data_IF_341665755098
#
_entry.id   IF_341665755098
#
_cell.length_a   1.000
_cell.length_b   1.000
_cell.length_c   1.000
_cell.angle_alpha   90.00
_cell.angle_beta   90.00
_cell.angle_gamma   90.00
#
_symmetry.space_group_name_H-M   'P 1'
#
loop_
_entity.id
_entity.type
_entity.pdbx_description
1 polymer ?
#
# COMPACT_ATOMS: atom_id res chain seq x y z
N UNK A 1 6.04 42.33 -71.99
CA UNK A 1 4.96 41.24 -71.96
C UNK A 1 5.62 40.99 -71.09
N UNK A 2 5.65 40.57 -69.69
CA UNK A 2 6.01 39.88 -68.49
C UNK A 2 5.01 39.03 -67.99
N UNK A 3 5.19 37.56 -67.74
CA UNK A 3 4.55 36.90 -66.82
C UNK A 3 5.14 36.65 -65.61
N UNK A 4 3.78 36.65 -64.61
CA UNK A 4 4.92 36.72 -63.20
C UNK A 4 4.06 35.53 -62.64
N UNK A 5 4.94 34.52 -62.40
CA UNK A 5 4.71 33.27 -61.98
C UNK A 5 4.41 33.11 -59.95
N UNK A 6 3.21 33.04 -59.94
CA UNK A 6 2.84 32.70 -58.87
C UNK A 6 2.97 31.32 -57.87
N UNK A 7 4.35 31.45 -57.22
CA UNK A 7 4.46 30.30 -56.28
C UNK A 7 3.53 30.00 -55.44
N UNK A 8 3.19 28.61 -55.31
CA UNK A 8 1.80 28.31 -54.16
C UNK A 8 3.21 27.94 -52.86
N UNK A 9 2.72 28.56 -51.87
CA UNK A 9 3.60 28.06 -50.68
C UNK A 9 2.62 27.07 -50.08
N UNK A 10 2.75 25.86 -49.78
CA UNK A 10 2.50 24.28 -49.50
C UNK A 10 2.88 24.45 -48.07
N UNK A 11 2.52 25.18 -47.04
CA UNK A 11 2.31 25.07 -45.50
C UNK A 11 1.84 23.54 -45.04
N UNK A 12 2.97 23.00 -44.84
CA UNK A 12 2.89 21.77 -44.17
C UNK A 12 2.75 21.70 -42.66
N UNK A 13 1.57 21.22 -42.05
CA UNK A 13 1.09 21.19 -40.92
C UNK A 13 1.79 19.80 -40.50
N UNK A 14 3.29 20.18 -39.55
CA UNK A 14 3.58 19.21 -38.70
C UNK A 14 2.66 18.48 -37.67
N UNK A 15 2.19 17.62 -37.61
CA UNK A 15 1.06 17.25 -36.73
C UNK A 15 2.17 16.70 -35.75
N UNK A 16 2.12 17.23 -34.78
CA UNK A 16 3.16 16.34 -33.70
C UNK A 16 2.35 15.76 -32.57
N UNK A 17 2.72 14.31 -33.13
CA UNK A 17 2.01 13.31 -32.38
C UNK A 17 2.75 12.98 -31.03
N UNK A 18 1.90 13.55 -29.74
CA UNK A 18 2.99 13.80 -28.54
C UNK A 18 2.40 11.80 -28.42
N UNK A 19 3.94 11.03 -28.52
CA UNK A 19 3.83 9.42 -27.79
C UNK A 19 3.94 9.71 -26.60
N UNK A 20 2.14 9.45 -25.79
CA UNK A 20 2.14 9.99 -24.66
C UNK A 20 2.74 8.12 -24.13
N UNK A 21 3.78 8.12 -23.11
CA UNK A 21 4.35 7.38 -22.77
C UNK A 21 3.63 5.91 -22.23
N UNK A 22 2.41 4.84 -22.68
CA UNK A 22 1.90 4.30 -21.86
C UNK A 22 2.53 4.03 -20.45
N UNK A 23 1.48 4.17 -19.69
CA UNK A 23 2.06 4.36 -18.45
C UNK A 23 2.03 2.64 -17.69
N UNK A 24 3.26 1.92 -17.37
CA UNK A 24 2.74 0.89 -17.04
C UNK A 24 1.61 0.23 -16.53
N UNK A 25 1.60 -1.46 -17.76
CA UNK A 25 0.37 -1.86 -16.75
C UNK A 25 -0.01 -1.79 -15.62
N UNK A 26 0.88 -2.17 -13.98
CA UNK A 26 0.72 -2.07 -12.69
C UNK A 26 -0.14 -0.47 -12.16
N UNK A 27 0.87 0.54 -12.95
CA UNK A 27 0.52 1.61 -12.34
C UNK A 27 -1.25 2.43 -12.98
N UNK A 28 -1.56 2.15 -14.64
CA UNK A 28 -3.18 2.42 -14.61
C UNK A 28 -4.36 0.94 -14.19
N UNK A 29 -3.44 0.13 -13.73
CA UNK A 29 -4.20 -0.58 -13.04
C UNK A 29 -4.81 -0.14 -11.63
N UNK A 30 -3.47 -0.26 -11.27
CA UNK A 30 -3.51 0.59 -9.72
C UNK A 30 -4.71 1.66 -9.38
N UNK A 31 -4.41 2.66 -10.27
CA UNK A 31 -4.81 3.85 -10.52
C UNK A 31 -6.66 3.82 -10.81
N UNK A 32 -7.05 2.82 -11.71
CA UNK A 32 -8.52 2.58 -11.74
C UNK A 32 -9.03 2.04 -10.25
N UNK A 33 -7.97 0.60 -9.75
CA UNK A 33 -9.11 0.09 -8.70
C UNK A 33 -8.44 1.42 -7.00
N UNK A 34 -7.92 2.30 -7.49
CA UNK A 34 -7.84 3.56 -6.47
C UNK A 34 -8.81 4.21 -6.63
N UNK A 35 -9.09 5.18 -8.03
CA UNK A 35 -10.70 5.72 -8.13
C UNK A 35 -11.74 5.10 -8.01
N UNK A 36 -11.59 3.78 -7.73
CA UNK A 36 -13.58 3.05 -7.37
C UNK A 36 -12.99 2.81 -5.66
N UNK A 37 -11.53 2.69 -4.98
CA UNK A 37 -11.96 2.60 -3.83
C UNK A 37 -12.16 4.06 -3.57
N UNK A 38 -11.93 5.30 -3.65
CA UNK A 38 -12.41 6.78 -3.58
C UNK A 38 -13.61 6.97 -3.39
N UNK A 39 -14.10 6.46 -4.80
CA UNK A 39 -15.64 6.69 -5.12
C UNK A 39 -16.47 6.37 -4.11
N UNK A 40 -16.13 4.66 -3.20
CA UNK A 40 -16.71 4.37 -1.96
C UNK A 40 -18.22 3.73 -2.73
N UNK A 41 -18.26 4.08 -3.80
CA UNK A 41 -19.67 3.79 -4.45
C UNK A 41 -20.19 1.91 -5.00
N UNK A 42 -19.22 1.29 -5.03
CA UNK A 42 -19.00 0.11 -5.03
C UNK A 42 -18.60 -0.64 -4.13
N UNK A 43 -18.54 -2.38 -4.03
CA UNK A 43 -17.80 -3.07 -2.82
C UNK A 43 -16.40 -2.82 -3.82
N UNK A 44 -15.54 -2.67 -2.83
CA UNK A 44 -14.31 -2.25 -3.33
C UNK A 44 -12.91 -3.40 -3.08
N UNK A 45 -12.65 -4.36 -4.18
CA UNK A 45 -11.44 -5.10 -4.19
C UNK A 45 -10.35 -4.76 -3.55
N UNK A 46 -10.17 -4.83 -2.13
CA UNK A 46 -9.21 -4.43 -1.42
C UNK A 46 -7.63 -5.07 -1.19
N UNK A 47 -8.02 -6.58 -2.00
CA UNK A 47 -6.86 -7.54 -2.22
C UNK A 47 -6.38 -6.73 -3.98
N UNK A 48 -7.08 -7.01 -4.68
CA UNK A 48 -6.55 -6.53 -5.87
C UNK A 48 -6.15 -5.06 -5.75
N UNK A 49 -6.00 -4.11 -5.15
CA UNK A 49 -6.13 -3.14 -4.82
C UNK A 49 -4.25 -2.88 -4.44
N UNK A 50 -4.42 -3.76 -3.05
CA UNK A 50 -3.37 -4.11 -2.50
C UNK A 50 -1.99 -4.92 -3.53
N UNK A 51 -2.49 -5.95 -4.58
CA UNK A 51 -1.10 -6.53 -5.40
C UNK A 51 -1.28 -5.76 -6.36
N UNK A 52 -2.01 -4.45 -6.96
CA UNK A 52 -1.90 -3.33 -7.60
C UNK A 52 -0.78 -2.65 -7.30
N UNK A 53 -0.32 -2.42 -5.91
CA UNK A 53 0.15 -1.25 -5.60
C UNK A 53 1.38 -1.67 -5.48
N UNK A 54 1.47 -3.48 -5.30
CA UNK A 54 3.02 -3.45 -5.20
C UNK A 54 3.61 -3.98 -6.59
N UNK A 55 2.48 -4.09 -7.61
CA UNK A 55 3.08 -4.29 -9.24
C UNK A 55 3.46 -2.75 -9.45
N UNK A 56 3.40 -1.82 -8.77
CA UNK A 56 3.81 -0.03 -9.52
C UNK A 56 5.13 -0.24 -9.29
N UNK A 57 6.02 0.59 -10.32
CA UNK A 57 8.01 0.57 -9.93
C UNK A 57 7.94 2.14 -9.13
N UNK A 58 7.01 2.60 -8.48
CA UNK A 58 7.38 3.34 -7.23
C UNK A 58 6.95 2.72 -5.56
N UNK A 59 6.55 1.34 -5.55
CA UNK A 59 6.37 0.54 -4.42
C UNK A 59 7.26 0.28 -3.87
N UNK A 60 7.73 0.11 -2.96
CA UNK A 60 9.19 -0.67 -2.08
C UNK A 60 9.71 0.21 -1.16
N UNK A 61 10.52 0.05 -0.39
CA UNK A 61 11.53 0.56 0.70
C UNK A 61 10.85 1.72 1.34
N UNK A 62 10.83 2.32 0.25
CA UNK A 62 11.04 4.08 0.98
C UNK A 62 9.41 4.68 1.22
N UNK A 63 8.71 4.07 1.05
CA UNK A 63 7.31 4.52 1.96
C UNK A 63 6.85 4.03 3.44
N UNK A 64 7.61 3.15 3.93
CA UNK A 64 7.45 2.41 5.14
C UNK A 64 8.81 2.95 5.89
N UNK A 65 9.85 3.52 5.44
CA UNK A 65 10.66 4.58 6.55
C UNK A 65 10.79 5.70 5.89
N UNK A 66 9.43 6.17 5.19
CA UNK A 66 9.54 7.71 5.18
C UNK A 66 9.49 8.66 6.43
N UNK A 67 9.85 9.82 6.22
CA UNK A 67 9.88 10.59 7.69
C UNK A 67 8.61 10.84 7.56
N UNK A 68 7.51 11.18 6.75
CA UNK A 68 5.87 11.17 7.29
C UNK A 68 5.43 10.24 7.87
N UNK A 69 6.03 8.78 7.55
CA UNK A 69 5.63 7.74 8.09
C UNK A 69 5.91 7.66 9.90
N UNK A 70 7.35 8.50 9.83
CA UNK A 70 8.32 8.47 11.68
C UNK A 70 7.43 9.23 11.95
N UNK A 71 7.29 10.70 11.59
CA UNK A 71 6.11 11.77 11.77
C UNK A 71 4.86 11.78 12.57
N UNK A 72 4.46 10.41 11.85
CA UNK A 72 3.03 9.78 12.12
C UNK A 72 2.86 9.19 13.31
N UNK A 73 3.50 8.67 13.41
CA UNK A 73 3.84 7.43 14.45
C UNK A 73 3.98 8.22 15.95
N UNK A 74 5.36 8.79 15.57
CA UNK A 74 5.47 10.00 16.57
C UNK A 74 4.61 10.93 16.98
N UNK A 75 3.99 11.52 16.48
CA UNK A 75 2.57 12.53 16.98
C UNK A 75 1.63 11.75 17.69
N UNK A 76 0.76 10.51 17.24
CA UNK A 76 0.47 9.70 17.85
C UNK A 76 0.74 9.18 19.14
N UNK A 77 2.20 8.64 19.00
CA UNK A 77 2.16 8.46 20.51
C UNK A 77 2.40 9.51 21.67
N UNK A 78 2.46 10.85 20.73
CA UNK A 78 2.57 11.73 22.04
C UNK A 78 0.82 12.57 22.35
N UNK A 79 -0.07 12.26 21.58
CA UNK A 79 -1.19 12.71 21.81
C UNK A 79 -1.44 14.19 20.75
N UNK A 80 0.14 14.37 19.79
CA UNK A 80 -0.57 15.64 19.12
C UNK A 80 -0.89 15.30 18.08
N UNK A 81 -2.92 15.57 18.52
CA UNK A 81 -3.59 14.99 17.50
C UNK A 81 -3.53 16.17 15.85
N UNK A 82 -3.39 17.04 16.24
CA UNK A 82 -3.19 18.01 14.52
C UNK A 82 -1.91 17.47 13.57
N UNK A 83 -1.38 17.08 14.94
CA UNK A 83 0.55 16.53 13.62
C UNK A 83 0.31 15.17 13.54
N UNK A 84 -0.20 14.28 13.83
CA UNK A 84 -1.11 12.95 13.35
C UNK A 84 -1.79 13.02 12.32
N UNK A 85 -2.74 13.60 12.40
CA UNK A 85 -3.65 13.79 10.88
C UNK A 85 -3.46 14.21 9.81
N UNK A 86 -2.24 15.79 10.27
CA UNK A 86 -1.67 15.77 9.38
C UNK A 86 -0.53 14.98 8.37
N UNK A 87 0.34 13.95 9.20
CA UNK A 87 0.98 13.41 8.62
C UNK A 87 0.61 12.31 8.58
N UNK A 88 -0.49 11.68 8.97
CA UNK A 88 -1.04 10.46 8.36
C UNK A 88 -1.67 10.72 6.97
N UNK A 89 -2.12 11.55 6.98
CA UNK A 89 -2.73 12.10 5.32
C UNK A 89 -1.50 12.49 4.46
N UNK A 90 -0.33 12.74 4.93
CA UNK A 90 0.60 12.37 3.74
C UNK A 90 1.10 11.60 3.11
N UNK A 91 1.10 10.23 4.57
CA UNK A 91 1.43 8.84 4.26
C UNK A 91 0.54 8.17 2.96
N UNK A 92 -0.68 8.29 3.81
CA UNK A 92 -1.93 8.42 2.57
C UNK A 92 -2.16 8.62 1.43
N UNK A 93 -1.61 9.80 0.82
CA UNK A 93 -1.34 10.26 -0.47
C UNK A 93 -0.42 9.86 -1.43
N UNK A 94 0.76 9.39 -0.18
CA UNK A 94 1.68 8.50 -0.55
C UNK A 94 1.76 7.00 -1.31
N UNK A 95 1.15 6.22 -0.11
CA UNK A 95 0.76 4.91 -0.29
C UNK A 95 -0.66 5.05 0.52
N UNK A 96 -1.78 5.16 -0.31
CA UNK A 96 -3.12 4.58 -0.07
C UNK A 96 -3.76 3.31 0.47
N UNK A 97 -2.40 2.34 0.46
CA UNK A 97 -2.71 1.02 0.99
C UNK A 97 -2.10 0.80 2.17
N UNK A 98 -1.45 1.70 2.69
CA UNK A 98 -0.98 1.97 4.21
C UNK A 98 -1.90 1.65 5.29
N UNK A 99 -2.78 0.41 5.62
CA UNK A 99 -3.81 0.36 7.13
C UNK A 99 -3.45 0.99 7.98
N UNK A 100 -1.87 1.04 8.81
CA UNK A 100 -1.62 1.59 9.71
C UNK A 100 -1.89 3.31 9.95
N UNK A 101 -1.77 3.83 8.08
CA UNK A 101 -1.74 5.21 8.91
C UNK A 101 -3.04 5.48 8.06
N UNK A 102 -3.90 4.93 7.80
CA UNK A 102 -5.64 5.03 7.58
C UNK A 102 -6.44 4.78 9.44
N UNK A 103 -5.72 3.61 10.29
CA UNK A 103 -5.93 3.41 11.57
C UNK A 103 -5.40 4.82 12.55
N UNK A 104 -4.52 5.30 12.08
CA UNK A 104 -3.92 6.37 12.99
C UNK A 104 -4.52 7.91 12.37
N UNK A 105 -4.93 7.61 11.15
CA UNK A 105 -5.79 9.22 10.59
C UNK A 105 -7.49 9.00 11.25
N UNK A 106 -8.07 7.85 11.26
CA UNK A 106 -9.20 7.50 11.82
C UNK A 106 -9.07 7.95 13.53
N UNK A 107 -8.52 7.77 14.38
CA UNK A 107 -8.21 7.98 15.47
C UNK A 107 -7.92 9.70 15.62
N UNK A 108 -7.16 10.27 15.04
CA UNK A 108 -6.60 11.23 15.38
C UNK A 108 -7.82 12.77 14.73
N UNK A 109 -8.37 11.56 13.74
CA UNK A 109 -10.13 13.06 12.72
C UNK A 109 -10.65 12.78 13.68
N UNK A 110 -10.95 11.78 14.71
CA UNK A 110 -12.32 11.19 16.30
C UNK A 110 -11.91 12.76 16.61
N UNK A 111 -10.75 11.87 17.23
CA UNK A 111 -10.38 13.28 18.13
C UNK A 111 -10.25 14.96 18.24
N UNK A 112 -10.31 15.32 16.98
CA UNK A 112 -10.63 16.32 16.37
C UNK A 112 -11.97 16.88 16.10
N UNK A 113 -12.91 16.14 16.53
CA UNK A 113 -14.54 15.84 15.97
C UNK A 113 -14.95 15.87 14.95
N UNK A 114 -14.20 15.62 13.63
CA UNK A 114 -14.07 15.29 11.99
C UNK A 114 -14.82 13.63 12.05
N UNK A 115 -16.06 13.79 12.89
CA UNK A 115 -16.59 12.70 12.51
C UNK A 115 -16.60 11.74 11.20
N UNK A 116 -16.73 12.04 10.43
CA UNK A 116 -17.33 11.93 8.66
C UNK A 116 -16.01 11.27 8.32
N UNK A 117 -14.60 12.30 8.76
CA UNK A 117 -13.68 11.41 8.21
C UNK A 117 -12.73 10.99 9.12
N UNK A 118 -13.01 10.54 10.37
CA UNK A 118 -12.43 9.75 10.56
C UNK A 118 -13.32 8.01 10.40
N UNK A 119 -14.59 8.28 9.81
CA UNK A 119 -15.08 7.08 9.82
C UNK A 119 -14.85 6.60 8.43
N UNK A 120 -14.42 6.98 7.33
CA UNK A 120 -14.24 6.70 5.92
C UNK A 120 -12.75 6.54 6.12
N UNK A 121 -11.73 7.30 7.20
CA UNK A 121 -10.55 6.39 7.22
C UNK A 121 -10.63 4.93 8.15
N UNK A 122 -11.84 4.86 8.74
CA UNK A 122 -11.68 3.55 9.40
C UNK A 122 -12.21 2.39 8.45
N UNK A 123 -13.49 2.88 7.78
CA UNK A 123 -14.07 1.92 6.63
C UNK A 123 -12.82 1.51 5.62
N UNK A 124 -12.02 1.96 5.23
CA UNK A 124 -10.70 1.70 4.53
C UNK A 124 -9.50 0.93 5.08
N UNK A 125 -9.33 1.28 6.61
CA UNK A 125 -8.43 0.46 7.21
C UNK A 125 -9.10 -0.80 7.35
N UNK A 126 -10.65 -1.24 7.84
CA UNK A 126 -11.29 -2.32 8.32
C UNK A 126 -10.83 -3.10 6.47
N UNK A 127 -11.13 -2.56 4.93
CA UNK A 127 -11.01 -2.95 4.15
C UNK A 127 -9.70 -3.58 3.78
N UNK A 128 -8.87 -3.02 3.83
CA UNK A 128 -7.13 -3.34 4.07
C UNK A 128 -6.55 -4.53 4.58
N UNK A 129 -7.29 -4.07 5.95
CA UNK A 129 -6.61 -5.35 7.30
C UNK A 129 -7.37 -6.46 6.49
N UNK A 130 -8.76 -6.36 6.36
CA UNK A 130 -9.48 -7.51 5.73
C UNK A 130 -8.71 -8.79 4.76
N UNK A 131 -8.52 -7.93 3.77
CA UNK A 131 -7.37 -7.95 2.81
C UNK A 131 -6.14 -9.05 3.26
N UNK A 132 -5.10 -8.84 4.13
CA UNK A 132 -4.37 -9.23 4.74
C UNK A 132 -4.53 -10.48 5.51
N UNK A 133 -5.87 -10.49 6.13
CA UNK A 133 -6.30 -11.45 7.02
C UNK A 133 -7.23 -12.60 5.94
N UNK A 134 -6.45 -13.27 5.18
CA UNK A 134 -7.23 -14.10 4.17
C UNK A 134 -7.21 -15.71 4.86
N UNK A 135 -7.08 -16.00 6.18
CA UNK A 135 -6.92 -17.09 6.72
C UNK A 135 -6.98 -16.45 8.34
N UNK A 136 -6.71 -17.46 9.78
CA UNK A 136 -6.57 -17.40 10.96
C UNK A 136 -5.46 -16.46 10.93
N UNK A 137 -4.58 -17.20 10.44
CA UNK A 137 -2.65 -17.07 10.59
C UNK A 137 -2.45 -17.65 11.07
N UNK A 138 -2.73 -18.82 11.58
CA UNK A 138 -2.51 -19.84 12.85
C UNK A 138 -1.50 -20.68 12.49
N UNK A 139 -1.23 -21.25 10.72
CA UNK A 139 -0.76 -22.24 10.32
C UNK A 139 -0.54 -21.98 8.87
N UNK A 140 -0.11 -22.88 8.24
CA UNK A 140 1.02 -22.65 7.18
C UNK A 140 -0.81 -22.96 6.02
N UNK A 141 -1.55 -23.31 6.31
CA UNK A 141 -2.71 -23.94 5.86
C UNK A 141 -4.03 -22.88 5.44
N UNK A 142 -3.74 -21.88 6.37
CA UNK A 142 -4.66 -20.93 6.24
C UNK A 142 -3.73 -19.36 7.05
N UNK A 143 -3.16 -18.87 6.29
CA UNK A 143 -1.96 -17.76 6.61
C UNK A 143 -2.12 -16.39 6.41
N UNK A 144 -1.91 -15.32 6.96
CA UNK A 144 -1.91 -14.08 6.24
C UNK A 144 -1.77 -13.50 4.91
N UNK A 145 -1.87 -12.88 4.02
CA UNK A 145 -1.46 -12.53 2.76
C UNK A 145 -0.98 -10.68 2.70
N UNK A 146 0.55 -10.63 3.20
CA UNK A 146 0.97 -9.48 3.26
C UNK A 146 1.91 -8.94 1.76
N UNK A 147 1.75 -7.41 2.03
CA UNK A 147 2.18 -6.72 1.03
C UNK A 147 4.16 -6.41 0.73
N UNK A 148 4.16 -6.46 2.23
CA UNK A 148 5.59 -5.71 2.71
C UNK A 148 5.57 -6.49 4.46
N UNK A 149 6.52 -6.91 4.53
CA UNK A 149 7.34 -7.20 5.68
C UNK A 149 6.67 -5.98 6.95
N UNK A 150 6.68 -5.12 6.62
CA UNK A 150 5.81 -3.69 7.32
C UNK A 150 4.13 -3.98 7.98
N UNK A 151 3.98 -4.33 7.25
CA UNK A 151 2.43 -5.03 6.99
C UNK A 151 2.49 -5.78 8.55
N UNK A 152 3.05 -7.21 8.19
CA UNK A 152 2.96 -8.00 9.24
C UNK A 152 3.47 -7.35 10.79
N UNK A 153 4.27 -6.74 10.91
CA UNK A 153 4.63 -6.17 12.42
C UNK A 153 3.44 -4.50 12.83
N UNK A 154 2.67 -4.25 11.54
CA UNK A 154 1.94 -3.50 11.82
C UNK A 154 1.01 -3.71 12.44
N UNK A 155 0.66 -4.89 11.63
CA UNK A 155 -0.67 -5.66 12.19
C UNK A 155 -0.37 -6.84 13.43
N UNK A 156 0.55 -7.06 13.87
CA UNK A 156 0.60 -7.78 14.91
C UNK A 156 0.70 -6.44 16.41
N UNK A 157 0.64 -5.73 15.71
CA UNK A 157 1.29 -4.38 16.80
C UNK A 157 -0.39 -3.75 16.79
N UNK A 158 -1.28 -3.52 15.95
CA UNK A 158 -2.74 -3.42 16.02
C UNK A 158 -3.30 -4.48 16.72
N UNK A 159 -3.02 -6.07 16.69
CA UNK A 159 -3.69 -6.75 17.60
C UNK A 159 -3.07 -6.68 19.30
N UNK A 160 -2.26 -5.54 19.20
CA UNK A 160 -1.91 -5.66 20.68
C UNK A 160 -0.49 -6.60 21.18
N UNK A 161 0.41 -6.95 19.99
CA UNK A 161 1.23 -8.25 19.91
C UNK A 161 2.69 -7.48 19.77
N UNK A 162 3.59 -8.35 20.85
CA UNK A 162 4.86 -8.19 20.50
C UNK A 162 5.68 -9.34 19.95
N UNK A 163 6.75 -8.29 18.68
CA UNK A 163 7.08 -9.77 17.78
C UNK A 163 8.40 -9.79 18.97
N UNK A 164 8.48 -11.25 19.20
CA UNK A 164 9.66 -11.87 19.50
C UNK A 164 10.48 -12.17 18.42
N UNK A 165 10.11 -13.07 17.67
CA UNK A 165 11.30 -13.74 16.50
C UNK A 165 10.34 -13.62 15.46
N UNK A 166 10.98 -13.22 14.30
CA UNK A 166 10.35 -13.65 12.84
C UNK A 166 11.96 -15.03 12.58
N UNK A 167 10.78 -15.84 11.67
CA UNK A 167 11.58 -16.69 11.01
C UNK A 167 10.96 -16.81 9.73
N UNK A 168 11.94 -17.34 8.53
CA UNK A 168 11.66 -17.24 7.49
C UNK A 168 11.72 -19.42 7.19
N UNK A 169 10.09 -19.86 6.91
CA UNK A 169 10.04 -21.02 7.23
C UNK A 169 9.24 -21.67 5.31
N UNK A 170 10.06 -22.42 4.41
CA UNK A 170 9.70 -22.60 3.24
C UNK A 170 8.70 -23.94 3.80
N UNK A 171 7.66 -23.88 2.89
CA UNK A 171 6.48 -25.07 3.43
C UNK A 171 5.83 -25.68 1.61
N UNK A 172 5.86 -26.85 1.33
CA UNK A 172 4.94 -27.10 0.20
C UNK A 172 5.26 -25.81 -1.16
N UNK A 173 6.35 -25.77 -1.50
CA UNK A 173 6.83 -24.50 -2.32
C UNK A 173 6.49 -23.43 -1.93
N UNK A 174 5.74 -23.28 -1.19
CA UNK A 174 5.56 -21.58 -0.86
C UNK A 174 6.45 -20.83 0.84
N UNK A 175 6.90 -19.68 0.33
CA UNK A 175 7.44 -19.20 2.13
C UNK A 175 6.77 -18.29 3.10
N UNK A 176 7.02 -18.77 3.93
CA UNK A 176 6.26 -18.22 5.24
C UNK A 176 7.20 -17.28 5.77
N UNK A 177 6.99 -15.98 6.21
CA UNK A 177 7.29 -15.42 8.04
C UNK A 177 6.48 -15.80 8.80
N UNK A 178 7.27 -16.39 9.67
CA UNK A 178 6.09 -17.05 11.05
C UNK A 178 7.16 -16.36 12.34
N UNK A 179 5.84 -15.57 12.76
CA UNK A 179 6.23 -14.38 13.82
C UNK A 179 5.83 -14.92 14.80
N UNK A 180 6.77 -15.36 16.24
CA UNK A 180 6.54 -15.72 17.69
C UNK A 180 6.40 -14.49 18.02
N UNK A 181 5.07 -14.36 18.52
CA UNK A 181 4.44 -13.14 19.07
C UNK A 181 4.24 -13.22 20.79
N UNK A 182 3.75 -12.42 21.66
CA UNK A 182 3.53 -12.47 23.39
C UNK A 182 2.69 -11.14 23.23
N UNK A 183 1.61 -11.38 23.81
CA UNK A 183 0.50 -10.17 24.22
C UNK A 183 0.91 -9.98 25.75
N UNK A 184 0.17 -8.53 25.99
CA UNK A 184 0.13 -7.98 27.30
C UNK A 184 0.31 -8.61 28.11
N UNK A 185 -0.25 -9.97 28.31
CA UNK A 185 -0.59 -11.11 29.50
C UNK A 185 0.32 -12.02 29.17
N UNK A 186 1.37 -12.43 28.68
CA UNK A 186 1.98 -13.33 28.08
C UNK A 186 1.82 -14.29 27.71
N UNK A 187 0.79 -14.04 26.77
CA UNK A 187 0.23 -14.86 25.91
C UNK A 187 0.99 -15.12 24.85
N UNK A 188 1.59 -16.34 24.05
CA UNK A 188 2.42 -16.89 22.94
C UNK A 188 1.77 -17.36 21.79
N UNK A 189 1.84 -16.94 20.75
CA UNK A 189 0.93 -16.71 19.24
C UNK A 189 1.69 -17.20 18.49
N UNK A 190 1.78 -18.10 17.64
CA UNK A 190 2.51 -17.48 16.23
C UNK A 190 2.02 -17.59 15.09
N UNK A 191 2.55 -16.52 14.42
CA UNK A 191 1.49 -15.76 13.17
C UNK A 191 2.36 -16.15 11.96
N UNK A 192 1.48 -17.25 11.02
CA UNK A 192 2.00 -17.28 9.61
C UNK A 192 1.62 -16.22 8.58
N UNK A 193 2.21 -15.79 7.68
CA UNK A 193 2.41 -15.18 6.71
C UNK A 193 3.17 -15.59 5.67
N UNK A 194 2.24 -15.75 4.05
CA UNK A 194 2.49 -16.28 3.05
C UNK A 194 3.14 -14.80 2.02
N UNK A 195 4.62 -15.36 2.16
CA UNK A 195 5.31 -14.07 1.21
C UNK A 195 5.55 -14.15 0.13
N UNK A 196 5.47 -15.38 -0.69
CA UNK A 196 5.65 -15.26 -2.03
C UNK A 196 5.55 -14.04 -2.88
N UNK A 197 4.78 -13.08 -2.98
CA UNK A 197 4.74 -11.75 -3.36
C UNK A 197 5.87 -10.90 -3.16
N UNK A 198 5.77 -11.07 -1.76
CA UNK A 198 6.88 -10.00 -1.16
C UNK A 198 8.48 -10.58 -1.52
N UNK A 199 8.35 -11.58 -1.63
CA UNK A 199 9.86 -12.53 -2.25
C UNK A 199 10.37 -11.79 -3.66
N UNK A 200 9.06 -12.32 -4.11
CA UNK A 200 9.20 -12.02 -5.83
C UNK A 200 9.53 -10.55 -6.42
N UNK A 201 8.83 -9.50 -5.71
CA UNK A 201 9.01 -8.31 -5.66
C UNK A 201 10.35 -7.32 -5.02
N UNK A 202 11.30 -8.00 -3.91
CA UNK A 202 11.98 -7.64 -3.77
C UNK A 202 13.44 -8.35 -4.55
N UNK A 203 12.95 -9.80 -5.39
CA UNK A 203 14.00 -10.21 -5.86
C UNK A 203 13.92 -9.28 -7.47
N UNK A 204 12.80 -9.15 -7.90
CA UNK A 204 12.99 -7.79 -9.28
C UNK A 204 13.33 -6.43 -8.53
N UNK A 205 13.24 -6.31 -7.23
CA UNK A 205 14.07 -4.82 -7.16
C UNK A 205 15.53 -5.05 -7.21
N UNK A 206 16.61 -6.38 -6.92
CA UNK A 206 17.70 -6.18 -6.97
C UNK A 206 18.07 -6.69 -8.37
N UNK A 207 17.03 -7.00 -9.38
CA UNK A 207 17.48 -7.56 -10.37
C UNK A 207 17.31 -8.76 -11.14
N UNK A 208 17.14 -9.38 -10.17
CA UNK A 208 17.22 -10.93 -10.25
C UNK A 208 16.19 -11.65 -10.69
N UNK A 209 16.21 -12.37 -12.12
CA UNK A 209 15.18 -12.75 -12.60
C UNK A 209 13.98 -13.92 -12.02
N UNK A 210 12.82 -13.86 -11.44
CA UNK A 210 12.32 -15.01 -11.11
C UNK A 210 11.95 -16.16 -12.08
N UNK A 211 12.19 -17.48 -11.75
CA UNK A 211 12.47 -18.46 -12.89
C UNK A 211 10.66 -18.46 -13.12
#
# INVERSE_FOLDING_TARGET
MRRRALGRIVGGVAVWLALGAAAPYGEAHYQTLLAAAKAGSAPVDWQALRFAAMDRPAFGGSSENSDDRKAMFAANRRGDVATCADASGKVIAQNYVDFAAHVIAATCLRQLGQAEAAAREADVARGLINAIETGDGLSAAHPFTPITVGEEYDLMGLRGRTVDRQSLVNQDRHAFDVLDTTDSKGEKIKYWFLIDRVMAAEAKSFGFKTP
#
